data_IF_132250417105
#
_entry.id   IF_132250417105
#
_cell.length_a   1.000
_cell.length_b   1.000
_cell.length_c   1.000
_cell.angle_alpha   90.00
_cell.angle_beta   90.00
_cell.angle_gamma   90.00
#
_symmetry.space_group_name_H-M   'P 1'
#
loop_
_entity.id
_entity.type
_entity.pdbx_description
1 polymer ?
#
# COMPACT_ATOMS: atom_id res chain seq x y z
N UNK A 1 -30.30 6.77 -15.75
CA UNK A 1 -30.32 5.34 -15.45
C UNK A 1 -29.06 4.23 -15.19
N UNK A 2 -29.53 3.45 -14.70
CA UNK A 2 -28.21 2.27 -14.97
C UNK A 2 -27.97 2.37 -16.70
N UNK A 3 -27.05 1.69 -16.74
CA UNK A 3 -26.43 1.43 -18.01
C UNK A 3 -25.05 0.39 -18.33
N UNK A 4 -25.78 -0.53 -19.11
CA UNK A 4 -24.95 -1.99 -19.29
C UNK A 4 -24.71 -2.44 -20.32
N UNK A 5 -23.40 -1.34 -21.27
CA UNK A 5 -23.55 -0.92 -22.58
C UNK A 5 -22.58 -2.20 -23.30
N UNK A 6 -22.48 -3.23 -22.89
CA UNK A 6 -21.48 -4.49 -23.78
C UNK A 6 -21.72 -5.59 -23.13
N UNK A 7 -21.68 -6.55 -23.67
CA UNK A 7 -21.80 -8.63 -23.56
C UNK A 7 -21.15 -8.86 -22.10
N UNK A 8 -22.37 -9.46 -21.18
CA UNK A 8 -22.08 -10.03 -19.82
C UNK A 8 -22.27 -8.62 -19.22
N UNK A 9 -22.15 -7.50 -19.62
CA UNK A 9 -22.17 -6.23 -18.73
C UNK A 9 -23.40 -6.14 -17.61
N UNK A 10 -23.11 -5.75 -16.28
CA UNK A 10 -24.26 -5.76 -15.27
C UNK A 10 -24.03 -4.21 -14.69
N UNK A 11 -24.85 -3.66 -14.67
CA UNK A 11 -25.21 -2.28 -14.02
C UNK A 11 -26.46 -2.33 -12.86
N UNK A 12 -26.04 -1.73 -11.85
CA UNK A 12 -27.43 -1.90 -10.92
C UNK A 12 -27.36 -0.77 -10.02
N UNK A 13 -28.39 0.13 -10.19
CA UNK A 13 -28.47 1.24 -9.27
C UNK A 13 -28.35 2.84 -10.25
N UNK A 14 -28.95 3.73 -9.79
CA UNK A 14 -28.92 4.83 -10.56
C UNK A 14 -27.93 5.32 -10.59
N UNK A 15 -27.63 5.77 -12.13
CA UNK A 15 -26.46 6.32 -12.80
C UNK A 15 -25.15 5.16 -12.35
N UNK A 16 -25.57 3.88 -12.39
CA UNK A 16 -24.49 3.02 -12.54
C UNK A 16 -23.71 2.74 -14.00
N UNK A 17 -22.97 2.44 -14.11
CA UNK A 17 -22.41 2.55 -15.83
C UNK A 17 -21.25 1.16 -15.52
N UNK A 18 -21.57 0.19 -16.52
CA UNK A 18 -21.20 -0.88 -16.79
C UNK A 18 -20.57 -1.10 -18.48
N UNK A 19 -19.46 -0.31 -18.29
CA UNK A 19 -19.26 0.07 -20.72
C UNK A 19 -18.67 -0.97 -20.81
N UNK A 20 -18.02 -2.21 -20.81
CA UNK A 20 -17.10 -2.74 -21.39
C UNK A 20 -17.36 -4.25 -20.63
N UNK A 21 -17.04 -5.44 -21.42
CA UNK A 21 -16.93 -7.07 -21.30
C UNK A 21 -16.95 -7.14 -20.23
N UNK A 22 -17.72 -8.06 -19.58
CA UNK A 22 -17.74 -8.40 -18.36
C UNK A 22 -17.68 -7.81 -17.30
N UNK A 23 -18.12 -6.24 -17.42
CA UNK A 23 -17.96 -5.41 -16.49
C UNK A 23 -19.05 -5.71 -14.80
N UNK A 24 -18.99 -5.22 -14.22
CA UNK A 24 -19.81 -5.09 -12.87
C UNK A 24 -20.11 -3.65 -12.39
N UNK A 25 -21.10 -2.45 -12.57
CA UNK A 25 -21.42 -1.64 -11.11
C UNK A 25 -22.44 -2.12 -11.03
N UNK A 26 -21.96 -1.85 -9.26
CA UNK A 26 -23.24 -2.10 -8.48
C UNK A 26 -23.19 -0.96 -7.35
N UNK A 27 -24.36 0.14 -7.28
CA UNK A 27 -24.41 0.91 -6.46
C UNK A 27 -24.91 2.76 -7.29
N UNK A 28 -25.27 3.54 -6.41
CA UNK A 28 -25.59 4.76 -7.41
C UNK A 28 -24.40 5.41 -7.44
N UNK A 29 -23.87 6.09 -8.76
CA UNK A 29 -22.77 6.15 -9.85
C UNK A 29 -21.73 5.81 -9.91
N UNK A 30 -21.78 3.77 -9.64
CA UNK A 30 -20.65 3.20 -9.80
C UNK A 30 -20.02 3.59 -11.30
N UNK A 31 -18.95 2.78 -11.25
CA UNK A 31 -18.17 2.78 -12.82
C UNK A 31 -17.66 1.76 -13.18
N UNK A 32 -17.58 1.02 -13.69
CA UNK A 32 -17.14 -0.33 -14.24
C UNK A 32 -16.53 -0.44 -15.55
N UNK A 33 -15.45 0.48 -16.16
CA UNK A 33 -15.13 1.36 -17.36
C UNK A 33 -14.48 0.44 -18.09
N UNK A 34 -13.84 -0.90 -17.42
CA UNK A 34 -12.99 -1.75 -18.52
C UNK A 34 -13.32 -2.93 -18.42
N UNK A 35 -12.66 -4.13 -19.45
CA UNK A 35 -12.82 -6.01 -19.22
C UNK A 35 -12.66 -6.00 -17.66
N UNK A 36 -13.98 -7.00 -17.68
CA UNK A 36 -13.48 -7.68 -15.80
C UNK A 36 -13.44 -6.71 -14.96
N UNK A 37 -13.66 -5.13 -14.94
CA UNK A 37 -13.82 -4.70 -13.89
C UNK A 37 -14.96 -4.59 -12.90
N UNK A 38 -14.54 -4.55 -11.65
CA UNK A 38 -16.11 -4.43 -10.79
C UNK A 38 -16.16 -3.45 -10.09
N UNK A 39 -16.75 -2.52 -10.03
CA UNK A 39 -17.09 -1.39 -9.05
C UNK A 39 -18.55 -1.47 -8.43
N UNK A 40 -18.60 -2.10 -6.64
CA UNK A 40 -19.28 -2.33 -5.98
C UNK A 40 -19.39 -1.16 -4.82
N UNK A 41 -20.37 -0.58 -4.76
CA UNK A 41 -20.70 0.84 -4.00
C UNK A 41 -20.79 2.25 -4.19
N UNK A 42 -21.79 3.34 -3.77
CA UNK A 42 -21.90 4.92 -4.10
C UNK A 42 -20.53 5.35 -4.84
N UNK A 43 -20.32 5.66 -5.87
CA UNK A 43 -19.28 5.97 -6.54
C UNK A 43 -18.17 5.02 -6.74
N UNK A 44 -18.15 3.78 -6.51
CA UNK A 44 -17.49 3.84 -6.70
C UNK A 44 -16.61 3.47 -8.17
N UNK A 45 -15.33 3.13 -7.61
CA UNK A 45 -14.36 3.40 -9.75
C UNK A 45 -13.10 2.20 -9.97
N UNK A 46 -13.70 1.48 -10.99
CA UNK A 46 -12.94 0.48 -11.33
C UNK A 46 -12.95 0.90 -12.79
N UNK A 47 -11.57 1.46 -12.92
CA UNK A 47 -10.73 1.60 -14.35
C UNK A 47 -10.07 0.64 -15.13
N UNK A 48 -9.17 -0.46 -14.36
CA UNK A 48 -8.36 -1.27 -15.02
C UNK A 48 -9.01 -2.06 -15.66
N UNK A 49 -8.70 -3.10 -16.54
CA UNK A 49 -9.10 -4.66 -16.41
C UNK A 49 -8.91 -5.24 -15.31
N UNK A 50 -9.54 -6.37 -15.24
CA UNK A 50 -9.35 -7.34 -13.83
C UNK A 50 -9.24 -6.59 -12.57
N UNK A 51 -9.59 -5.19 -12.66
CA UNK A 51 -9.60 -4.38 -11.25
C UNK A 51 -10.80 -4.82 -10.49
N UNK A 52 -10.47 -4.04 -8.94
CA UNK A 52 -11.78 -4.18 -8.36
C UNK A 52 -11.73 -2.95 -7.58
N UNK A 53 -12.95 -2.03 -7.39
CA UNK A 53 -13.32 -1.36 -6.71
C UNK A 53 -14.12 -1.57 -5.65
N UNK A 54 -14.27 -1.76 -4.18
CA UNK A 54 -15.80 -2.25 -3.28
C UNK A 54 -15.68 -0.85 -2.09
N UNK A 55 -16.40 -0.03 -1.71
CA UNK A 55 -16.89 0.72 -1.12
C UNK A 55 -16.95 2.03 -1.34
N UNK A 56 -17.94 2.51 -0.43
CA UNK A 56 -18.45 4.20 -1.21
C UNK A 56 -16.80 5.15 -1.31
N UNK A 57 -16.99 5.45 -3.01
CA UNK A 57 -15.84 6.53 -2.69
C UNK A 57 -14.71 5.65 -3.54
N UNK A 58 -14.76 4.29 -3.62
CA UNK A 58 -13.25 2.91 -3.37
C UNK A 58 -13.10 3.78 -4.68
N UNK A 59 -11.70 3.54 -5.36
CA UNK A 59 -10.98 3.75 -6.55
C UNK A 59 -10.02 2.41 -7.10
N UNK A 60 -10.17 1.87 -7.90
CA UNK A 60 -8.94 0.91 -8.62
C UNK A 60 -8.78 1.51 -9.59
N UNK A 61 -7.70 2.54 -10.09
CA UNK A 61 -7.07 3.10 -11.76
C UNK A 61 -6.80 2.63 -12.64
N UNK A 62 -5.97 1.02 -12.49
CA UNK A 62 -5.07 0.87 -13.83
C UNK A 62 -5.28 -1.00 -13.29
N UNK A 63 -4.51 -1.30 -14.26
CA UNK A 63 -4.84 -2.65 -14.22
C UNK A 63 -4.43 -3.57 -12.82
N UNK A 64 -5.61 -5.21 -13.01
CA UNK A 64 -4.56 -5.75 -11.57
C UNK A 64 -5.11 -5.35 -10.47
N UNK A 65 -5.86 -4.11 -10.31
CA UNK A 65 -5.38 -3.00 -9.23
C UNK A 65 -6.72 -3.64 -8.35
N UNK A 66 -6.54 -3.84 -7.22
CA UNK A 66 -7.74 -3.80 -5.61
C UNK A 66 -7.87 -2.72 -4.57
N UNK A 67 -9.25 -2.10 -4.74
CA UNK A 67 -9.11 -1.23 -3.71
C UNK A 67 -10.73 -1.37 -2.91
N UNK A 68 -10.59 -1.85 -1.61
CA UNK A 68 -11.83 -2.55 -0.93
C UNK A 68 -11.64 -1.45 0.37
N UNK A 69 -12.71 -0.49 0.67
CA UNK A 69 -12.98 0.28 1.36
C UNK A 69 -13.51 1.55 1.32
N UNK A 70 -14.25 2.03 2.07
CA UNK A 70 -14.66 3.73 1.76
C UNK A 70 -13.47 4.48 1.63
N UNK A 71 -13.42 5.29 0.51
CA UNK A 71 -12.33 6.36 0.08
C UNK A 71 -11.15 5.33 -0.03
N UNK A 72 -10.71 3.91 -0.17
CA UNK A 72 -9.48 3.55 -0.71
C UNK A 72 -9.38 3.71 -1.67
N UNK A 73 -7.92 3.98 -1.95
CA UNK A 73 -7.32 4.03 -3.67
C UNK A 73 -6.19 3.10 -3.97
N UNK A 74 -6.00 2.54 -4.86
CA UNK A 74 -5.42 1.93 -5.66
C UNK A 74 -4.80 2.27 -6.90
N UNK A 75 -4.01 3.43 -6.91
CA UNK A 75 -4.13 4.35 -8.68
C UNK A 75 -3.02 3.41 -9.45
N UNK A 76 -2.12 2.24 -9.38
CA UNK A 76 -1.57 2.00 -10.35
C UNK A 76 -1.30 0.33 -10.15
N UNK A 77 -1.19 -0.21 -11.55
CA UNK A 77 -1.11 -1.71 -11.41
C UNK A 77 -0.63 -2.61 -10.72
N UNK A 78 -1.32 -3.43 -10.45
CA UNK A 78 -1.49 -4.48 -9.37
C UNK A 78 -1.31 -4.10 -7.70
N UNK A 79 -1.70 -2.71 -7.56
CA UNK A 79 -1.37 -2.43 -6.35
C UNK A 79 -2.93 -2.92 -5.51
N UNK A 80 -2.77 -2.75 -4.00
CA UNK A 80 -3.49 -3.46 -3.26
C UNK A 80 -4.09 -2.45 -2.38
N UNK A 81 -5.34 -1.67 -2.16
CA UNK A 81 -5.58 -0.96 -1.03
C UNK A 81 -6.57 -1.48 -0.48
N UNK A 82 -6.76 -2.15 0.79
CA UNK A 82 -7.94 -2.29 2.02
C UNK A 82 -7.98 -1.72 3.15
N UNK A 83 -8.99 -1.08 3.12
CA UNK A 83 -8.97 -0.47 4.10
C UNK A 83 -9.94 0.95 4.21
N UNK A 84 -10.56 1.72 4.99
CA UNK A 84 -10.57 2.79 5.60
C UNK A 84 -9.67 4.19 5.03
N UNK A 85 -9.53 4.92 4.11
CA UNK A 85 -8.42 5.63 3.66
C UNK A 85 -7.15 5.23 3.11
N UNK A 86 -7.45 3.43 2.94
CA UNK A 86 -6.28 2.72 2.46
C UNK A 86 -5.65 3.36 0.94
N UNK A 87 -4.36 3.80 0.87
CA UNK A 87 -3.96 4.31 -0.60
C UNK A 87 -2.47 3.78 -0.75
N UNK A 88 -2.95 2.69 -1.81
CA UNK A 88 -1.43 2.52 -2.65
C UNK A 88 -0.91 3.00 -4.27
N UNK A 89 -0.41 3.73 -4.01
CA UNK A 89 0.15 4.71 -5.38
C UNK A 89 0.92 4.20 -6.33
N UNK A 90 1.83 3.31 -6.01
CA UNK A 90 2.67 2.79 -7.11
C UNK A 90 2.21 1.40 -7.42
N UNK A 91 3.18 0.83 -8.34
CA UNK A 91 3.32 -0.12 -8.89
C UNK A 91 3.99 -1.49 -7.68
N UNK A 92 2.79 -2.39 -7.60
CA UNK A 92 3.10 -3.47 -6.88
C UNK A 92 3.05 -3.42 -5.40
N UNK A 93 2.58 -1.43 -4.75
CA UNK A 93 2.04 -1.80 -3.51
C UNK A 93 0.94 -1.73 -2.80
N UNK A 94 1.23 -2.70 -1.57
CA UNK A 94 0.33 -2.49 -1.02
C UNK A 94 -0.11 -2.15 0.43
N UNK A 95 -0.90 -1.24 0.70
CA UNK A 95 -1.59 -0.93 1.70
C UNK A 95 -3.04 -1.75 2.36
N UNK A 96 -2.94 -2.09 3.48
CA UNK A 96 -4.03 -3.12 4.45
C UNK A 96 -3.71 -2.37 5.45
N UNK A 97 -4.84 -1.77 5.62
CA UNK A 97 -5.79 -1.08 6.96
C UNK A 97 -6.52 0.18 7.07
N UNK A 98 -6.35 0.83 8.00
CA UNK A 98 -7.11 2.29 8.05
C UNK A 98 -6.24 3.16 8.14
N UNK A 99 -6.04 4.03 7.03
CA UNK A 99 -5.41 5.20 6.67
C UNK A 99 -4.01 4.96 6.60
N UNK A 100 -3.92 3.57 5.86
CA UNK A 100 -2.56 3.39 5.47
C UNK A 100 -1.94 3.74 3.98
N UNK A 101 -0.59 3.90 4.13
CA UNK A 101 -0.12 4.68 2.99
C UNK A 101 1.35 3.69 2.45
N UNK A 102 1.00 3.36 1.21
CA UNK A 102 1.98 2.77 0.31
C UNK A 102 2.30 3.45 -1.17
N UNK A 103 3.30 4.14 -0.50
CA UNK A 103 3.53 4.95 -1.82
C UNK A 103 4.78 5.12 -2.83
N UNK A 104 5.73 4.23 -2.55
CA UNK A 104 6.49 3.52 -3.82
C UNK A 104 6.50 2.34 -4.51
N UNK A 105 7.05 2.31 -5.68
CA UNK A 105 7.33 0.60 -5.77
C UNK A 105 7.46 -0.45 -4.91
N UNK A 106 6.59 -1.32 -4.70
CA UNK A 106 6.68 -2.47 -4.16
C UNK A 106 6.67 -2.37 -2.79
N UNK A 107 6.18 -1.05 -2.20
CA UNK A 107 6.17 -0.45 -1.16
C UNK A 107 5.12 -1.44 0.13
N UNK A 108 5.04 -2.17 1.14
CA UNK A 108 3.94 -2.45 1.73
C UNK A 108 4.04 -2.14 3.18
N UNK A 109 3.28 -1.37 3.58
CA UNK A 109 2.24 -1.01 4.71
C UNK A 109 1.00 -1.55 5.47
N UNK A 110 1.03 -2.47 6.17
CA UNK A 110 0.31 -2.98 7.08
C UNK A 110 -0.25 -2.77 8.44
N UNK A 111 -1.13 -2.12 8.83
CA UNK A 111 -1.64 -1.52 10.37
C UNK A 111 -2.14 -0.38 10.30
N UNK A 112 -2.89 -0.14 10.75
CA UNK A 112 -3.57 1.52 11.09
C UNK A 112 -2.73 2.55 11.37
N UNK A 113 -2.04 3.52 10.27
CA UNK A 113 -1.64 4.40 10.10
C UNK A 113 -0.68 4.29 9.73
N UNK A 114 0.21 2.56 9.31
CA UNK A 114 1.40 2.42 8.52
C UNK A 114 2.02 3.33 7.18
N UNK A 115 2.83 3.57 7.53
CA UNK A 115 3.34 4.12 6.14
C UNK A 115 4.68 3.81 5.45
N UNK A 116 4.76 2.92 4.24
CA UNK A 116 5.88 2.87 3.84
C UNK A 116 6.14 3.82 2.27
N UNK A 117 7.03 5.01 2.49
CA UNK A 117 7.65 5.79 0.88
C UNK A 117 8.74 5.64 0.25
N UNK A 118 9.26 4.35 0.83
CA UNK A 118 10.41 3.85 -0.19
C UNK A 118 10.29 2.98 -0.74
N UNK A 119 11.08 2.18 -2.03
CA UNK A 119 10.83 1.43 -2.75
C UNK A 119 11.26 0.45 -2.05
N UNK A 120 10.98 -1.20 -2.07
CA UNK A 120 10.88 -1.86 -1.54
C UNK A 120 10.57 -2.48 0.18
N UNK A 121 10.33 -0.82 0.60
CA UNK A 121 9.66 -0.83 2.16
C UNK A 121 9.05 -1.50 2.50
N UNK A 122 8.91 -1.92 3.98
CA UNK A 122 8.08 -3.20 4.44
C UNK A 122 7.51 -2.06 6.03
N UNK A 123 6.74 -2.04 6.35
CA UNK A 123 5.73 -1.08 7.57
C UNK A 123 4.95 -1.93 8.15
N UNK A 124 4.93 -2.74 9.08
CA UNK A 124 4.21 -3.64 9.80
C UNK A 124 4.05 -3.38 11.03
N UNK A 125 2.78 -2.76 11.28
CA UNK A 125 2.44 -2.22 12.91
C UNK A 125 1.68 -1.20 13.04
N UNK A 126 0.88 -1.11 14.24
CA UNK A 126 0.07 0.36 14.15
C UNK A 126 0.85 1.69 14.33
N UNK A 127 1.32 2.36 13.27
CA UNK A 127 1.97 4.33 12.96
C UNK A 127 3.47 3.05 12.82
N UNK A 128 3.56 1.63 12.32
CA UNK A 128 5.35 1.79 11.71
C UNK A 128 5.48 2.51 10.60
N UNK A 129 6.75 3.01 10.08
CA UNK A 129 6.64 4.26 9.33
C UNK A 129 8.73 2.83 8.29
N UNK A 130 8.27 3.23 7.18
CA UNK A 130 9.59 2.86 6.20
C UNK A 130 9.72 4.22 5.29
N UNK A 131 11.45 5.04 5.33
CA UNK A 131 11.45 6.03 4.41
C UNK A 131 12.82 5.52 3.73
N UNK A 132 13.15 4.70 3.99
CA UNK A 132 14.73 4.54 3.45
C UNK A 132 14.44 2.89 2.74
N UNK A 133 14.76 2.94 1.27
CA UNK A 133 15.06 1.84 0.32
C UNK A 133 15.55 0.53 0.97
N UNK A 134 14.76 -0.88 0.43
CA UNK A 134 14.81 -1.50 1.16
C UNK A 134 15.11 -2.58 3.04
N UNK A 135 14.07 -1.17 3.58
CA UNK A 135 14.52 -1.25 4.45
C UNK A 135 13.26 -2.20 5.21
N UNK A 136 13.02 -2.50 6.48
CA UNK A 136 11.66 -2.96 7.32
C UNK A 136 11.93 -2.24 8.46
N UNK A 137 10.33 -1.97 9.03
CA UNK A 137 10.02 -1.62 10.63
C UNK A 137 8.67 -2.87 10.99
N UNK A 138 8.94 -3.43 11.71
CA UNK A 138 7.73 -4.03 12.29
C UNK A 138 7.54 -3.85 13.71
N UNK A 139 6.67 -3.59 14.35
CA UNK A 139 6.01 -3.53 15.14
C UNK A 139 5.57 -2.01 15.68
N UNK A 140 4.45 -1.40 16.47
CA UNK A 140 3.77 -0.28 16.56
C UNK A 140 4.83 0.68 16.94
N UNK A 141 4.63 1.59 16.02
CA UNK A 141 5.16 2.98 15.97
C UNK A 141 7.18 2.97 15.30
N UNK A 142 7.78 1.01 15.17
CA UNK A 142 8.85 1.11 14.76
C UNK A 142 9.16 1.66 13.43
N UNK A 143 10.53 2.31 13.13
CA UNK A 143 11.02 3.32 11.95
C UNK A 143 12.03 2.72 11.16
N UNK A 144 11.80 2.38 9.86
CA UNK A 144 13.31 2.35 9.14
C UNK A 144 13.47 3.58 8.75
N UNK A 145 14.36 4.48 9.14
CA UNK A 145 15.00 5.41 8.44
C UNK A 145 16.73 5.46 7.66
N UNK A 146 16.74 4.47 7.85
CA UNK A 146 18.31 3.92 7.18
C UNK A 146 18.34 2.81 5.96
N UNK A 147 18.38 2.80 4.83
CA UNK A 147 18.95 1.74 3.73
C UNK A 147 19.39 0.51 3.89
N UNK A 148 18.54 -0.94 3.43
CA UNK A 148 19.06 -2.03 4.05
C UNK A 148 18.68 -2.76 5.88
N UNK A 149 18.22 -1.69 6.47
CA UNK A 149 17.95 -1.44 7.67
C UNK A 149 16.79 -2.50 8.52
N UNK A 150 16.89 -2.90 9.44
CA UNK A 150 15.09 -3.55 9.95
C UNK A 150 15.38 -2.87 11.13
N UNK A 151 14.25 -2.48 11.89
CA UNK A 151 13.94 -1.64 12.78
C UNK A 151 12.85 -3.09 13.69
N UNK A 152 12.92 -3.69 14.55
CA UNK A 152 11.98 -4.80 15.43
C UNK A 152 11.34 -4.68 16.63
N UNK A 153 10.12 -4.45 16.56
CA UNK A 153 9.86 -4.46 18.14
C UNK A 153 8.91 -2.93 18.36
N UNK A 154 8.53 -2.67 19.07
CA UNK A 154 6.99 -1.30 19.58
C UNK A 154 8.63 -0.39 19.83
N UNK A 155 8.57 0.84 19.16
CA UNK A 155 9.21 2.08 19.02
C UNK A 155 10.66 1.68 18.62
N UNK A 156 10.92 0.91 18.12
CA UNK A 156 12.48 0.42 17.34
C UNK A 156 12.78 1.47 16.16
N UNK A 157 14.23 2.09 16.03
CA UNK A 157 14.05 2.66 15.61
C UNK A 157 15.38 2.87 14.83
N UNK A 158 16.05 2.32 13.49
CA UNK A 158 16.85 2.18 13.19
C UNK A 158 17.92 3.65 13.04
N UNK A 159 19.42 3.78 13.39
CA UNK A 159 20.59 4.23 13.07
C UNK A 159 21.36 4.32 12.14
N UNK A 160 21.99 5.78 11.79
CA UNK A 160 23.42 4.79 10.90
C UNK A 160 24.54 4.34 11.48
N UNK A 161 24.89 3.36 10.78
CA UNK A 161 26.08 2.58 11.28
C UNK A 161 26.94 3.63 11.71
N UNK A 162 27.82 3.38 13.20
CA UNK A 162 28.88 4.15 13.95
C UNK A 162 30.17 2.99 13.72
N UNK A 163 31.04 3.22 13.11
CA UNK A 163 32.28 2.97 13.12
C UNK A 163 32.68 2.93 14.34
N UNK A 164 33.12 1.72 15.19
CA UNK A 164 33.75 1.93 16.03
C UNK A 164 35.29 1.00 16.18
N UNK A 165 36.39 1.64 16.76
CA UNK A 165 37.28 1.68 16.07
C UNK A 165 38.15 0.75 17.41
N UNK A 166 37.65 0.95 18.95
CA UNK A 166 37.97 0.46 19.28
C UNK A 166 36.73 0.48 21.04
N UNK A 167 36.74 -0.77 22.00
CA UNK A 167 36.08 -0.24 22.98
C UNK A 167 37.34 -0.49 24.36
N UNK A 168 36.87 0.01 25.64
CA UNK A 168 37.45 -0.33 26.53
C UNK A 168 36.78 -0.94 27.68
N UNK A 169 37.03 -2.31 27.75
CA UNK A 169 36.67 -3.50 28.92
C UNK A 169 37.66 -3.64 29.79
N UNK A 170 37.26 -3.55 30.92
CA UNK A 170 38.41 -3.07 32.56
C UNK A 170 39.13 -2.28 32.48
N UNK A 171 38.91 -1.06 31.57
CA UNK A 171 39.76 -0.07 31.73
C UNK A 171 41.40 -0.62 30.04
N UNK A 172 41.08 -1.88 29.61
CA UNK A 172 41.90 -2.59 28.52
C UNK A 172 41.24 -1.79 27.58
N UNK A 173 42.12 -1.11 26.51
CA UNK A 173 41.57 -0.90 25.20
C UNK A 173 41.47 -2.36 24.17
N UNK A 174 40.88 -2.74 23.57
CA UNK A 174 40.41 -3.52 22.68
C UNK A 174 40.29 -3.27 21.37
N UNK A 175 41.12 -3.01 20.21
CA UNK A 175 41.59 -2.36 18.83
C UNK A 175 40.50 -3.25 17.66
N UNK A 176 39.55 -3.24 17.27
CA UNK A 176 38.69 -4.05 16.44
C UNK A 176 39.26 -3.90 14.73
N UNK A 177 39.67 -5.27 14.60
CA UNK A 177 40.12 -5.25 13.09
C UNK A 177 38.79 -5.10 12.17
N UNK A 178 39.30 -4.43 11.26
CA UNK A 178 38.12 -4.39 9.77
C UNK A 178 37.14 -3.21 10.22
N UNK A 179 37.42 -2.44 10.70
CA UNK A 179 36.20 -1.19 10.72
C UNK A 179 36.28 -0.55 9.34
N UNK A 180 35.61 -1.07 8.80
CA UNK A 180 34.48 -0.38 7.52
C UNK A 180 33.42 -0.76 7.42
N UNK A 181 32.27 -0.15 7.84
CA UNK A 181 31.16 -0.38 7.80
C UNK A 181 31.13 -0.10 6.51
N UNK A 182 30.50 -1.42 5.16
CA UNK A 182 30.27 -0.86 3.93
C UNK A 182 29.19 -0.17 3.46
#
# INVERSE_FOLDING_TARGET
>A
GAKADNTYAIAIGSLSHATEVSSLAMGNNSKATNTYAYAIGGSAEAKGRWSIAMGTNAVAEDDASVSIGTWSKATTGQSVAVGYLANAKQLGATALGRQTNASAVDATAIGSGSSSTAENGTAIGKSASVSAKDSVAIGTGAKATNENAVALGTGSETAAAVATASESVNGVVHNFAGINPG
#
